data_IF_957973106322
#
_entry.id   IF_957973106322
#
_cell.length_a   1.000
_cell.length_b   1.000
_cell.length_c   1.000
_cell.angle_alpha   90.00
_cell.angle_beta   90.00
_cell.angle_gamma   90.00
#
_symmetry.space_group_name_H-M   'P 1'
#
loop_
_entity.id
_entity.type
_entity.pdbx_description
1 polymer ?
2 non-polymer ?
3 water ?
#
# COMPACT_ATOMS: atom_id res chain seq x y z
N UNK A 2 -0.08 12.25 2.39
CA UNK A 2 -1.17 12.27 1.37
C UNK A 2 -1.32 11.02 0.47
N UNK A 3 -0.86 9.84 0.90
CA UNK A 3 -1.19 8.60 0.19
C UNK A 3 -2.55 8.08 0.67
N UNK A 4 -3.36 7.59 -0.25
CA UNK A 4 -4.71 7.15 0.09
C UNK A 4 -4.76 5.61 0.16
N UNK A 5 -5.07 5.05 1.31
CA UNK A 5 -5.24 3.60 1.38
C UNK A 5 -6.45 3.14 0.58
N UNK A 6 -6.30 1.98 -0.06
CA UNK A 6 -7.36 1.36 -0.84
C UNK A 6 -7.40 -0.14 -0.54
N UNK A 7 -8.46 -0.76 -1.03
CA UNK A 7 -8.69 -2.20 -0.91
C UNK A 7 -9.09 -2.72 -2.27
N UNK A 8 -8.52 -3.84 -2.66
CA UNK A 8 -8.79 -4.43 -3.96
C UNK A 8 -9.56 -5.73 -3.78
N UNK A 9 -10.64 -5.88 -4.53
CA UNK A 9 -11.51 -7.04 -4.42
C UNK A 9 -10.85 -8.28 -5.05
N UNK A 10 -10.55 -9.30 -4.23
CA UNK A 10 -9.98 -10.52 -4.79
C UNK A 10 -11.05 -11.44 -5.32
N UNK A 11 -10.65 -12.43 -6.12
CA UNK A 11 -11.58 -13.37 -6.70
C UNK A 11 -12.47 -14.01 -5.64
N UNK A 12 -11.89 -14.33 -4.49
CA UNK A 12 -12.62 -15.02 -3.42
C UNK A 12 -13.80 -14.24 -2.85
N UNK A 13 -13.81 -12.92 -3.05
CA UNK A 13 -14.89 -12.07 -2.51
C UNK A 13 -15.85 -11.51 -3.57
N UNK A 14 -15.81 -12.03 -4.79
CA UNK A 14 -16.62 -11.48 -5.86
C UNK A 14 -18.13 -11.57 -5.59
N UNK A 15 -18.58 -12.67 -4.98
CA UNK A 15 -20.02 -12.81 -4.69
C UNK A 15 -20.52 -11.79 -3.66
N UNK A 16 -19.65 -11.43 -2.72
CA UNK A 16 -20.02 -10.39 -1.73
C UNK A 16 -20.22 -9.05 -2.42
N UNK A 17 -19.34 -8.72 -3.37
CA UNK A 17 -19.33 -7.40 -4.02
C UNK A 17 -20.19 -7.29 -5.26
N UNK A 18 -20.75 -8.42 -5.70
CA UNK A 18 -21.53 -8.53 -6.94
C UNK A 18 -22.71 -7.57 -7.00
N UNK A 19 -23.49 -7.49 -5.93
CA UNK A 19 -24.71 -6.64 -5.92
C UNK A 19 -24.37 -5.16 -5.99
N UNK A 20 -23.30 -4.75 -5.31
CA UNK A 20 -22.84 -3.37 -5.31
C UNK A 20 -22.23 -2.93 -6.65
N UNK A 21 -21.99 -3.88 -7.55
CA UNK A 21 -21.50 -3.61 -8.89
C UNK A 21 -19.99 -3.50 -8.99
N UNK A 22 -19.27 -4.13 -8.05
CA UNK A 22 -17.80 -3.98 -8.01
C UNK A 22 -17.21 -5.35 -8.28
N UNK A 23 -16.42 -5.45 -9.34
CA UNK A 23 -15.90 -6.72 -9.83
C UNK A 23 -14.58 -7.06 -9.18
N UNK A 24 -14.10 -8.28 -9.43
CA UNK A 24 -12.74 -8.66 -9.06
C UNK A 24 -11.80 -7.61 -9.62
N UNK A 25 -10.89 -7.13 -8.78
CA UNK A 25 -9.94 -6.11 -9.17
C UNK A 25 -10.37 -4.67 -8.95
N UNK A 26 -11.60 -4.43 -8.51
CA UNK A 26 -12.04 -3.07 -8.26
C UNK A 26 -11.33 -2.58 -6.99
N UNK A 27 -11.06 -1.29 -6.99
CA UNK A 27 -10.42 -0.64 -5.85
C UNK A 27 -11.44 0.20 -5.12
N UNK A 28 -11.46 0.08 -3.79
CA UNK A 28 -12.42 0.71 -2.94
C UNK A 28 -11.74 1.39 -1.76
N UNK A 29 -12.32 2.50 -1.33
CA UNK A 29 -11.92 3.10 -0.07
C UNK A 29 -12.55 2.30 1.09
N UNK A 30 -11.94 2.38 2.26
CA UNK A 30 -12.49 1.68 3.43
C UNK A 30 -13.93 2.07 3.70
N UNK A 31 -14.25 3.36 3.59
CA UNK A 31 -15.62 3.83 3.84
C UNK A 31 -16.62 3.21 2.87
N UNK A 32 -16.18 2.97 1.63
CA UNK A 32 -17.03 2.32 0.65
C UNK A 32 -17.25 0.86 0.99
N UNK A 33 -16.19 0.18 1.40
CA UNK A 33 -16.31 -1.22 1.84
C UNK A 33 -17.33 -1.33 2.97
N UNK A 34 -17.24 -0.41 3.92
CA UNK A 34 -18.14 -0.40 5.06
C UNK A 34 -19.60 -0.27 4.63
N UNK A 35 -19.87 0.69 3.77
CA UNK A 35 -21.21 0.88 3.25
C UNK A 35 -21.71 -0.37 2.53
N UNK A 36 -20.86 -0.94 1.71
CA UNK A 36 -21.25 -2.12 0.92
C UNK A 36 -21.60 -3.31 1.81
N UNK A 37 -20.76 -3.55 2.80
CA UNK A 37 -20.97 -4.69 3.68
C UNK A 37 -22.21 -4.49 4.55
N UNK A 38 -22.40 -3.28 5.07
CA UNK A 38 -23.59 -2.98 5.85
C UNK A 38 -24.83 -3.21 5.00
N UNK A 39 -24.81 -2.70 3.76
CA UNK A 39 -25.94 -2.88 2.86
C UNK A 39 -26.19 -4.34 2.52
N UNK A 40 -25.12 -5.11 2.35
CA UNK A 40 -25.26 -6.53 2.07
C UNK A 40 -26.02 -7.22 3.21
N UNK A 41 -25.61 -6.93 4.45
CA UNK A 41 -26.26 -7.55 5.60
C UNK A 41 -27.73 -7.17 5.69
N UNK A 42 -28.02 -5.90 5.45
CA UNK A 42 -29.40 -5.42 5.55
C UNK A 42 -30.27 -6.01 4.42
N UNK A 43 -29.75 -5.96 3.19
CA UNK A 43 -30.47 -6.47 2.02
C UNK A 43 -30.78 -7.96 2.13
N UNK A 44 -29.89 -8.72 2.76
CA UNK A 44 -30.06 -10.18 2.84
C UNK A 44 -30.63 -10.66 4.18
N UNK A 45 -31.16 -9.73 4.96
CA UNK A 45 -31.83 -10.02 6.24
C UNK A 45 -30.96 -10.81 7.20
N UNK A 46 -29.70 -10.38 7.33
CA UNK A 46 -28.72 -11.12 8.14
C UNK A 46 -28.62 -10.59 9.55
N UNK A 47 -29.24 -9.45 9.84
CA UNK A 47 -29.11 -8.89 11.20
C UNK A 47 -29.83 -9.84 12.18
N UNK A 48 -29.16 -10.16 13.29
CA UNK A 48 -29.77 -11.01 14.30
C UNK A 48 -30.97 -10.30 14.94
N UNK A 49 -32.13 -10.91 14.85
CA UNK A 49 -33.32 -10.28 15.37
C UNK A 49 -33.31 -10.04 16.86
N UNK A 50 -32.65 -10.91 17.59
CA UNK A 50 -32.62 -10.81 19.05
C UNK A 50 -31.52 -9.89 19.57
N UNK A 51 -30.49 -9.64 18.78
CA UNK A 51 -29.38 -8.81 19.19
C UNK A 51 -28.85 -8.08 17.95
N UNK A 52 -29.34 -6.86 17.76
CA UNK A 52 -29.05 -6.15 16.50
C UNK A 52 -27.63 -5.62 16.40
N UNK A 53 -26.79 -5.88 17.41
CA UNK A 53 -25.34 -5.70 17.29
C UNK A 53 -24.67 -6.81 16.46
N UNK A 54 -25.38 -7.91 16.18
CA UNK A 54 -24.79 -9.09 15.54
C UNK A 54 -25.36 -9.34 14.17
N UNK A 55 -24.50 -9.86 13.30
CA UNK A 55 -24.85 -10.27 11.95
C UNK A 55 -24.64 -11.76 11.82
N UNK A 56 -25.66 -12.46 11.31
CA UNK A 56 -25.59 -13.89 11.05
C UNK A 56 -24.99 -14.05 9.64
N UNK A 57 -23.85 -14.69 9.55
CA UNK A 57 -23.18 -14.84 8.28
C UNK A 57 -23.91 -15.88 7.40
N UNK A 58 -24.15 -15.50 6.16
CA UNK A 58 -24.73 -16.40 5.17
C UNK A 58 -23.61 -17.19 4.50
N UNK A 59 -23.96 -18.11 3.60
CA UNK A 59 -22.89 -18.91 3.04
C UNK A 59 -21.82 -18.11 2.29
N UNK A 60 -22.24 -17.06 1.59
CA UNK A 60 -21.28 -16.19 0.89
C UNK A 60 -20.28 -15.58 1.86
N UNK A 61 -20.78 -15.00 2.95
CA UNK A 61 -19.89 -14.40 3.93
C UNK A 61 -19.00 -15.45 4.62
N UNK A 62 -19.56 -16.60 4.95
CA UNK A 62 -18.77 -17.67 5.57
C UNK A 62 -17.61 -18.08 4.69
N UNK A 63 -17.91 -18.20 3.40
CA UNK A 63 -16.95 -18.67 2.41
C UNK A 63 -15.79 -17.70 2.26
N UNK A 64 -16.09 -16.40 2.26
CA UNK A 64 -15.01 -15.48 1.97
C UNK A 64 -14.35 -14.80 3.15
N UNK A 65 -14.93 -14.85 4.37
CA UNK A 65 -14.19 -14.37 5.54
C UNK A 65 -13.83 -15.37 6.62
N UNK A 66 -14.48 -16.53 6.67
CA UNK A 66 -14.14 -17.55 7.67
C UNK A 66 -13.18 -18.60 7.13
N UNK A 67 -12.26 -19.03 8.00
CA UNK A 67 -11.30 -20.10 7.66
C UNK A 67 -12.01 -21.46 7.70
N UNK A 68 -12.74 -21.70 8.78
CA UNK A 68 -13.52 -22.93 8.96
C UNK A 68 -14.99 -22.60 9.25
N UNK A 69 -15.90 -23.15 8.43
CA UNK A 69 -17.34 -23.02 8.64
C UNK A 69 -17.93 -24.33 9.15
N UNK A 70 -17.92 -24.51 10.48
CA UNK A 70 -18.57 -25.64 11.15
C UNK A 70 -20.05 -25.80 10.77
N UNK A 71 -20.41 -27.03 10.42
CA UNK A 71 -21.75 -27.33 9.91
C UNK A 71 -22.79 -27.27 11.03
N UNK A 72 -24.02 -26.91 10.66
CA UNK A 72 -25.16 -26.78 11.60
C UNK A 72 -24.93 -25.80 12.71
N UNK A 73 -24.12 -24.78 12.43
CA UNK A 73 -23.79 -23.75 13.39
C UNK A 73 -23.92 -22.42 12.70
N UNK A 74 -24.74 -21.53 13.28
CA UNK A 74 -24.88 -20.18 12.78
C UNK A 74 -23.66 -19.40 13.27
N UNK A 75 -22.91 -18.85 12.33
CA UNK A 75 -21.77 -18.02 12.64
C UNK A 75 -22.28 -16.58 12.75
N UNK A 76 -22.03 -15.94 13.89
CA UNK A 76 -22.43 -14.57 14.12
C UNK A 76 -21.22 -13.73 14.44
N UNK A 77 -21.19 -12.53 13.86
CA UNK A 77 -20.17 -11.56 14.18
C UNK A 77 -20.79 -10.22 14.48
N UNK A 78 -20.25 -9.50 15.47
CA UNK A 78 -20.59 -8.10 15.58
C UNK A 78 -20.23 -7.34 14.31
N UNK A 79 -20.99 -6.28 14.01
CA UNK A 79 -20.76 -5.48 12.81
C UNK A 79 -19.30 -5.10 12.62
N UNK A 80 -18.66 -4.63 13.69
CA UNK A 80 -17.27 -4.17 13.54
C UNK A 80 -16.30 -5.30 13.25
N UNK A 81 -16.52 -6.47 13.85
CA UNK A 81 -15.69 -7.62 13.51
C UNK A 81 -15.89 -8.07 12.08
N UNK A 82 -17.13 -8.07 11.64
CA UNK A 82 -17.44 -8.41 10.26
C UNK A 82 -16.69 -7.49 9.31
N UNK A 83 -16.79 -6.19 9.56
CA UNK A 83 -16.15 -5.21 8.71
C UNK A 83 -14.62 -5.35 8.75
N UNK A 84 -14.06 -5.54 9.94
CA UNK A 84 -12.62 -5.74 10.08
C UNK A 84 -12.15 -6.97 9.31
N UNK A 85 -12.87 -8.07 9.45
CA UNK A 85 -12.45 -9.28 8.73
C UNK A 85 -12.56 -9.08 7.23
N UNK A 86 -13.60 -8.39 6.76
CA UNK A 86 -13.73 -8.13 5.33
C UNK A 86 -12.55 -7.28 4.83
N UNK A 87 -12.21 -6.23 5.58
CA UNK A 87 -11.08 -5.37 5.19
C UNK A 87 -9.76 -6.16 5.17
N UNK A 88 -9.58 -7.06 6.13
CA UNK A 88 -8.37 -7.92 6.18
C UNK A 88 -8.27 -8.89 5.01
N UNK A 89 -9.42 -9.39 4.56
CA UNK A 89 -9.48 -10.37 3.47
C UNK A 89 -9.32 -9.72 2.11
N UNK A 90 -9.72 -8.46 1.99
CA UNK A 90 -9.44 -7.68 0.78
C UNK A 90 -7.93 -7.52 0.59
N UNK A 91 -7.52 -7.30 -0.67
CA UNK A 91 -6.11 -7.08 -0.96
C UNK A 91 -5.71 -5.65 -0.66
N UNK A 92 -4.60 -5.44 0.09
CA UNK A 92 -4.19 -4.06 0.35
C UNK A 92 -3.77 -3.36 -0.93
N UNK A 93 -4.01 -2.06 -0.97
CA UNK A 93 -3.66 -1.25 -2.11
C UNK A 93 -3.55 0.19 -1.64
N UNK A 94 -3.11 1.07 -2.50
CA UNK A 94 -3.03 2.48 -2.17
C UNK A 94 -2.93 3.31 -3.42
N UNK A 95 -3.12 4.61 -3.27
CA UNK A 95 -3.07 5.54 -4.38
C UNK A 95 -2.09 6.65 -4.07
N UNK A 96 -1.19 6.90 -5.00
CA UNK A 96 -0.17 7.96 -4.87
C UNK A 96 -0.47 9.03 -5.91
N UNK A 97 -0.49 10.29 -5.48
CA UNK A 97 -0.67 11.39 -6.44
C UNK A 97 0.57 12.26 -6.43
N UNK A 98 1.32 12.16 -7.51
CA UNK A 98 2.49 12.98 -7.70
C UNK A 98 2.04 14.33 -8.24
N UNK A 99 2.77 15.40 -7.91
CA UNK A 99 2.37 16.72 -8.42
C UNK A 99 2.31 16.77 -9.94
N UNK A 100 1.20 17.30 -10.43
CA UNK A 100 1.03 17.49 -11.86
C UNK A 100 0.70 16.26 -12.68
N UNK A 101 0.36 15.16 -12.03
CA UNK A 101 0.10 13.92 -12.71
C UNK A 101 -1.14 13.24 -12.18
N UNK A 102 -1.73 12.38 -13.00
CA UNK A 102 -2.86 11.62 -12.58
C UNK A 102 -2.49 10.66 -11.44
N UNK A 103 -3.43 10.35 -10.54
CA UNK A 103 -3.12 9.41 -9.46
C UNK A 103 -2.74 8.03 -9.98
N UNK A 104 -1.89 7.36 -9.21
CA UNK A 104 -1.37 6.04 -9.56
C UNK A 104 -1.81 5.05 -8.48
N UNK A 105 -2.52 4.00 -8.91
CA UNK A 105 -2.93 2.93 -8.01
C UNK A 105 -1.84 1.86 -7.92
N UNK A 106 -1.58 1.40 -6.70
CA UNK A 106 -0.64 0.34 -6.44
C UNK A 106 -1.31 -0.74 -5.62
N UNK A 107 -0.98 -1.99 -5.93
CA UNK A 107 -1.36 -3.14 -5.10
C UNK A 107 -0.25 -3.45 -4.10
N UNK A 108 -0.67 -3.82 -2.91
CA UNK A 108 0.22 -4.22 -1.84
C UNK A 108 0.16 -3.26 -0.68
N UNK A 109 0.80 -3.66 0.39
CA UNK A 109 0.96 -2.80 1.55
C UNK A 109 1.93 -1.69 1.20
N UNK A 110 1.69 -0.53 1.81
CA UNK A 110 2.58 0.60 1.64
C UNK A 110 3.92 0.17 2.28
N UNK A 111 5.00 0.35 1.52
CA UNK A 111 6.35 0.14 2.00
C UNK A 111 7.06 1.48 1.89
N UNK A 112 8.02 1.74 2.79
CA UNK A 112 8.71 3.01 2.75
C UNK A 112 9.76 3.07 1.65
N UNK A 113 10.03 4.29 1.19
CA UNK A 113 11.28 4.54 0.45
C UNK A 113 12.40 4.50 1.48
N UNK A 114 13.45 3.72 1.19
CA UNK A 114 14.60 3.61 2.08
C UNK A 114 15.78 4.29 1.42
N UNK A 115 16.37 5.21 2.15
CA UNK A 115 17.59 5.93 1.75
C UNK A 115 18.68 5.59 2.74
N UNK A 116 19.75 4.98 2.26
CA UNK A 116 20.78 4.49 3.14
C UNK A 116 22.18 4.89 2.64
N UNK A 117 23.02 5.27 3.58
CA UNK A 117 24.43 5.50 3.31
C UNK A 117 25.16 4.18 3.51
N UNK A 118 26.09 3.90 2.62
CA UNK A 118 26.85 2.66 2.65
C UNK A 118 28.27 2.90 2.19
N UNK A 119 29.12 1.93 2.51
CA UNK A 119 30.50 1.95 2.06
C UNK A 119 30.72 1.04 0.87
N UNK A 120 31.25 1.59 -0.22
CA UNK A 120 31.64 0.81 -1.42
C UNK A 120 33.13 0.45 -1.44
N UNK A 121 33.90 1.11 -0.59
CA UNK A 121 35.32 0.88 -0.46
C UNK A 121 35.61 1.32 0.96
N UNK A 122 36.87 1.20 1.35
CA UNK A 122 37.33 1.58 2.69
C UNK A 122 36.95 3.01 3.08
N UNK A 123 36.90 3.91 2.10
CA UNK A 123 36.46 5.28 2.36
C UNK A 123 35.70 5.89 1.18
N UNK A 124 34.88 5.10 0.49
CA UNK A 124 33.95 5.64 -0.54
C UNK A 124 32.50 5.40 -0.15
N UNK A 125 31.85 6.48 0.25
CA UNK A 125 30.48 6.43 0.70
C UNK A 125 29.60 6.56 -0.53
N UNK A 126 28.48 5.84 -0.47
CA UNK A 126 27.43 5.93 -1.48
C UNK A 126 26.07 6.04 -0.81
N UNK A 127 25.11 6.56 -1.57
CA UNK A 127 23.73 6.70 -1.13
C UNK A 127 22.88 5.75 -1.96
N UNK A 128 22.09 4.92 -1.30
CA UNK A 128 21.29 3.88 -1.95
C UNK A 128 19.81 4.11 -1.66
N UNK A 129 19.00 4.12 -2.72
CA UNK A 129 17.60 4.47 -2.63
C UNK A 129 16.73 3.35 -3.16
N UNK A 130 15.93 2.75 -2.27
CA UNK A 130 15.08 1.62 -2.57
C UNK A 130 13.60 2.02 -2.50
N UNK A 131 12.78 1.35 -3.32
CA UNK A 131 11.31 1.45 -3.36
C UNK A 131 10.76 2.69 -4.04
N UNK A 132 11.55 3.29 -4.92
CA UNK A 132 11.04 4.43 -5.66
C UNK A 132 9.82 4.03 -6.49
N UNK A 133 9.84 2.83 -7.08
CA UNK A 133 8.76 2.41 -7.96
C UNK A 133 7.45 2.22 -7.18
N UNK A 134 7.52 1.98 -5.88
CA UNK A 134 6.32 1.86 -5.05
C UNK A 134 5.53 3.15 -4.98
N UNK A 135 6.19 4.27 -5.32
CA UNK A 135 5.58 5.60 -5.35
C UNK A 135 5.45 6.15 -6.75
N UNK A 136 5.56 5.27 -7.75
CA UNK A 136 5.41 5.68 -9.13
C UNK A 136 6.54 6.47 -9.72
N UNK A 137 7.73 6.35 -9.11
CA UNK A 137 8.90 7.06 -9.59
C UNK A 137 9.80 6.10 -10.36
N UNK A 138 10.31 6.57 -11.49
CA UNK A 138 11.17 5.79 -12.37
C UNK A 138 12.60 5.93 -11.87
N UNK A 139 13.23 4.83 -11.44
CA UNK A 139 14.61 4.94 -10.99
C UNK A 139 15.57 5.57 -12.01
N UNK A 140 15.37 5.31 -13.31
CA UNK A 140 16.26 5.92 -14.32
C UNK A 140 16.10 7.44 -14.36
N UNK A 141 14.86 7.91 -14.23
CA UNK A 141 14.59 9.35 -14.17
C UNK A 141 15.17 9.98 -12.91
N UNK A 142 14.91 9.35 -11.78
CA UNK A 142 15.48 9.83 -10.52
C UNK A 142 17.01 9.86 -10.58
N UNK A 143 17.61 8.81 -11.14
CA UNK A 143 19.07 8.78 -11.30
C UNK A 143 19.61 9.93 -12.13
N UNK A 144 18.90 10.29 -13.19
CA UNK A 144 19.32 11.40 -14.04
C UNK A 144 19.19 12.75 -13.34
N UNK A 145 18.07 12.95 -12.66
CA UNK A 145 17.84 14.17 -11.90
C UNK A 145 18.93 14.34 -10.82
N UNK A 146 19.19 13.27 -10.08
CA UNK A 146 20.17 13.33 -9.01
C UNK A 146 21.61 13.47 -9.51
N UNK A 147 21.93 12.89 -10.66
CA UNK A 147 23.29 13.05 -11.20
C UNK A 147 23.59 14.55 -11.42
N UNK A 148 22.61 15.28 -11.93
CA UNK A 148 22.72 16.74 -12.09
C UNK A 148 22.69 17.49 -10.75
N UNK A 149 21.71 17.18 -9.90
CA UNK A 149 21.51 17.89 -8.62
C UNK A 149 22.71 17.69 -7.70
N UNK A 150 23.20 16.45 -7.63
CA UNK A 150 24.27 16.08 -6.72
C UNK A 150 25.68 16.34 -7.28
N UNK A 151 25.80 16.50 -8.60
CA UNK A 151 27.10 16.55 -9.28
C UNK A 151 27.94 15.32 -8.92
N UNK A 152 27.30 14.16 -9.03
CA UNK A 152 27.88 12.90 -8.65
C UNK A 152 27.27 11.80 -9.50
N UNK A 153 28.08 10.79 -9.79
CA UNK A 153 27.67 9.67 -10.61
C UNK A 153 26.51 8.90 -9.97
N UNK A 154 25.54 8.55 -10.80
CA UNK A 154 24.46 7.69 -10.39
C UNK A 154 24.40 6.47 -11.27
N UNK A 155 23.87 5.41 -10.70
CA UNK A 155 23.62 4.15 -11.40
C UNK A 155 22.29 3.56 -10.92
N UNK A 156 21.71 2.71 -11.76
CA UNK A 156 20.52 1.95 -11.40
C UNK A 156 20.88 0.47 -11.50
N UNK A 157 20.54 -0.28 -10.45
CA UNK A 157 20.86 -1.69 -10.36
C UNK A 157 19.72 -2.43 -9.67
N UNK A 158 19.66 -3.76 -9.82
CA UNK A 158 18.68 -4.52 -9.03
C UNK A 158 18.93 -4.36 -7.53
N UNK A 159 17.85 -4.16 -6.78
CA UNK A 159 17.94 -4.06 -5.34
C UNK A 159 18.00 -5.47 -4.77
N UNK A 160 19.02 -5.78 -3.97
CA UNK A 160 19.07 -7.13 -3.40
C UNK A 160 17.91 -7.40 -2.46
N UNK A 161 17.31 -8.58 -2.60
CA UNK A 161 16.22 -8.98 -1.72
C UNK A 161 15.17 -9.73 -2.49
N UNK A 162 14.01 -9.89 -1.85
CA UNK A 162 12.92 -10.68 -2.40
C UNK A 162 12.21 -9.98 -3.56
N UNK A 163 11.95 -8.68 -3.42
CA UNK A 163 11.17 -7.94 -4.42
C UNK A 163 11.98 -7.66 -5.68
N UNK A 164 11.33 -7.83 -6.83
CA UNK A 164 11.96 -7.50 -8.11
C UNK A 164 11.84 -6.00 -8.38
N UNK A 165 12.79 -5.28 -7.82
CA UNK A 165 12.80 -3.83 -7.85
C UNK A 165 14.21 -3.34 -8.14
N UNK A 166 14.27 -2.09 -8.56
CA UNK A 166 15.52 -1.42 -8.88
C UNK A 166 15.80 -0.38 -7.81
N UNK A 167 17.08 -0.16 -7.59
CA UNK A 167 17.52 0.89 -6.68
C UNK A 167 18.45 1.86 -7.41
N UNK A 168 18.50 3.08 -6.92
CA UNK A 168 19.43 4.08 -7.39
C UNK A 168 20.58 4.18 -6.42
N UNK A 169 21.80 4.19 -6.95
CA UNK A 169 22.99 4.49 -6.18
C UNK A 169 23.57 5.79 -6.65
N UNK A 170 23.96 6.64 -5.70
CA UNK A 170 24.63 7.88 -6.02
C UNK A 170 25.95 7.92 -5.26
N UNK A 171 27.04 8.27 -5.96
CA UNK A 171 28.32 8.41 -5.27
C UNK A 171 28.22 9.52 -4.22
N UNK A 172 28.82 9.27 -3.06
CA UNK A 172 28.88 10.24 -1.99
C UNK A 172 27.66 10.22 -1.09
N UNK A 173 27.62 11.23 -0.21
CA UNK A 173 26.58 11.38 0.80
C UNK A 173 25.56 12.38 0.31
N UNK A 174 24.43 11.86 -0.19
CA UNK A 174 23.47 12.68 -0.93
C UNK A 174 22.09 12.70 -0.31
N UNK A 175 22.00 12.27 0.96
CA UNK A 175 20.69 12.09 1.59
C UNK A 175 19.85 13.38 1.56
N UNK A 176 20.50 14.52 1.81
CA UNK A 176 19.81 15.80 1.79
C UNK A 176 19.18 16.13 0.44
N UNK A 177 19.81 15.70 -0.64
CA UNK A 177 19.24 15.90 -1.96
C UNK A 177 18.00 15.04 -2.19
N UNK A 178 17.99 13.83 -1.61
CA UNK A 178 16.78 13.01 -1.66
C UNK A 178 15.66 13.65 -0.85
N UNK A 179 15.98 14.29 0.27
CA UNK A 179 14.96 15.04 0.99
C UNK A 179 14.30 16.09 0.11
N UNK A 180 15.12 16.86 -0.61
CA UNK A 180 14.57 17.82 -1.55
C UNK A 180 13.67 17.14 -2.59
N UNK A 181 14.22 16.14 -3.24
CA UNK A 181 13.52 15.52 -4.36
C UNK A 181 12.21 14.91 -3.92
N UNK A 182 12.24 14.13 -2.85
CA UNK A 182 11.07 13.37 -2.43
C UNK A 182 10.04 14.22 -1.68
N UNK A 183 10.50 15.07 -0.77
CA UNK A 183 9.56 15.87 0.04
C UNK A 183 9.12 17.13 -0.64
N UNK A 184 10.02 17.80 -1.35
CA UNK A 184 9.70 19.10 -1.93
C UNK A 184 9.20 18.92 -3.37
N UNK A 185 9.97 18.26 -4.21
CA UNK A 185 9.57 18.12 -5.61
C UNK A 185 8.39 17.17 -5.82
N UNK A 186 8.42 16.01 -5.17
CA UNK A 186 7.32 15.04 -5.33
C UNK A 186 6.28 15.08 -4.22
N UNK A 187 6.50 15.89 -3.18
CA UNK A 187 5.50 16.12 -2.10
C UNK A 187 5.05 14.82 -1.43
N UNK A 188 5.98 13.88 -1.31
CA UNK A 188 5.67 12.61 -0.70
C UNK A 188 5.62 12.74 0.84
N UNK A 189 4.83 11.88 1.51
CA UNK A 189 4.74 12.01 2.97
C UNK A 189 6.02 11.56 3.68
N UNK A 190 6.51 12.40 4.57
CA UNK A 190 7.70 12.11 5.34
C UNK A 190 7.59 10.79 6.11
N UNK A 191 6.40 10.45 6.60
CA UNK A 191 6.24 9.22 7.39
C UNK A 191 6.52 7.96 6.57
N UNK A 192 6.57 8.09 5.24
CA UNK A 192 6.82 6.96 4.37
C UNK A 192 8.21 6.95 3.76
N UNK A 193 9.11 7.75 4.32
CA UNK A 193 10.51 7.79 3.90
C UNK A 193 11.38 7.50 5.10
N UNK A 194 12.31 6.56 4.93
CA UNK A 194 13.29 6.20 5.97
C UNK A 194 14.67 6.58 5.53
N UNK A 195 15.42 7.13 6.46
CA UNK A 195 16.83 7.46 6.27
C UNK A 195 17.16 8.94 6.18
N UNK A 196 16.14 9.80 6.06
CA UNK A 196 16.43 11.23 5.95
C UNK A 196 17.06 11.77 7.22
N UNK A 197 16.79 11.10 8.35
CA UNK A 197 17.40 11.48 9.62
C UNK A 197 18.93 11.29 9.66
N UNK A 198 19.51 10.62 8.66
CA UNK A 198 20.93 10.40 8.59
C UNK A 198 21.61 11.42 7.69
N UNK A 199 20.86 12.41 7.17
CA UNK A 199 21.46 13.41 6.30
C UNK A 199 22.48 14.27 7.02
N UNK A 200 23.36 14.87 6.24
CA UNK A 200 24.34 15.79 6.81
C UNK A 200 23.72 17.01 7.47
N UNK A 201 22.63 17.50 6.90
CA UNK A 201 22.05 18.77 7.29
C UNK A 201 20.57 18.72 6.99
N UNK A 202 19.74 19.49 7.74
CA UNK A 202 18.30 19.61 7.43
C UNK A 202 18.04 20.24 6.05
#
# INVERSE_FOLDING_TARGET
>A
GDIKPLYCVPASMTLLFQESGHKKGSFLEGSEVRTIVINYAKKNDLVDADNKNLVRLDPILCDCILEKNEQHTVMKLPWDSLLTRCLEKLQPAYQVTLPGQEPIVKKGRICPIDITLAQRASNKKVTVVRNLEAYGLDPYSVAAILQQRCQASTTVNPAPGAKDSLQVQIQGNQVHHLGWLLLEEYQLPRKHIQGLEKALKPGKKK
#
